data_IF_192316519083
#
_entry.id   IF_192316519083
#
_cell.length_a   1.000
_cell.length_b   1.000
_cell.length_c   1.000
_cell.angle_alpha   90.00
_cell.angle_beta   90.00
_cell.angle_gamma   90.00
#
_symmetry.space_group_name_H-M   'P 1'
#
loop_
_entity.id
_entity.type
_entity.pdbx_description
1 polymer ?
#
# COMPACT_ATOMS: atom_id res chain seq x y z
N UNK A 1 -18.72 -19.78 -5.92
CA UNK A 1 -17.41 -20.09 -6.23
C UNK A 1 -16.51 -19.33 -5.87
N UNK A 2 -16.48 -17.41 -6.24
CA UNK A 2 -15.79 -16.61 -5.38
C UNK A 2 -14.87 -16.62 -4.41
N UNK A 3 -15.77 -17.40 -3.00
CA UNK A 3 -15.08 -17.44 -1.45
C UNK A 3 -14.56 -18.73 -1.63
N UNK A 4 -14.56 -19.74 -2.21
CA UNK A 4 -13.63 -20.82 -2.26
C UNK A 4 -12.81 -20.57 -3.11
N UNK A 5 -12.12 -19.59 -4.09
CA UNK A 5 -11.23 -19.01 -4.86
C UNK A 5 -10.29 -18.17 -3.34
N UNK A 6 -10.91 -17.14 -3.19
CA UNK A 6 -10.19 -16.23 -2.38
C UNK A 6 -9.84 -17.41 -0.67
N UNK A 7 -10.51 -18.20 -0.63
CA UNK A 7 -9.67 -19.30 0.51
C UNK A 7 -8.42 -20.03 -0.10
N UNK A 8 -8.27 -20.63 -1.39
CA UNK A 8 -6.91 -21.17 -1.58
C UNK A 8 -5.78 -20.10 -1.72
N UNK A 9 -6.68 -19.26 -2.39
CA UNK A 9 -5.51 -17.79 -2.48
C UNK A 9 -4.82 -17.18 -1.11
N UNK A 10 -5.45 -17.27 -0.09
CA UNK A 10 -5.33 -16.45 1.52
C UNK A 10 -4.65 -17.96 2.22
N UNK A 11 -4.69 -18.72 1.73
CA UNK A 11 -4.08 -20.21 2.49
C UNK A 11 -2.41 -20.31 1.45
N UNK A 12 -2.70 -20.22 0.41
CA UNK A 12 -1.08 -20.06 -0.34
C UNK A 12 -0.17 -19.11 -0.27
N UNK A 13 -0.65 -18.02 0.28
CA UNK A 13 0.08 -16.61 0.69
C UNK A 13 0.36 -16.81 1.85
N UNK A 14 -0.19 -16.94 2.78
CA UNK A 14 0.02 -16.72 4.36
C UNK A 14 1.36 -17.45 4.78
N UNK A 15 1.68 -18.25 4.40
CA UNK A 15 2.77 -18.86 4.58
C UNK A 15 3.78 -17.97 4.83
N UNK A 16 3.55 -17.55 3.37
CA UNK A 16 5.41 -16.72 3.02
C UNK A 16 5.10 -15.36 3.56
N UNK A 17 3.75 -14.59 3.99
CA UNK A 17 3.89 -13.53 4.80
C UNK A 17 3.84 -13.60 5.83
N UNK A 18 3.50 -14.60 6.91
CA UNK A 18 3.72 -15.05 8.08
C UNK A 18 4.90 -14.88 8.29
N UNK A 19 5.96 -15.65 7.62
CA UNK A 19 7.20 -15.39 7.99
C UNK A 19 8.44 -14.51 7.92
N UNK A 20 7.62 -13.29 6.72
CA UNK A 20 8.27 -11.93 6.78
C UNK A 20 7.80 -10.86 8.24
N UNK A 21 6.27 -10.63 8.02
CA UNK A 21 5.97 -10.26 10.02
C UNK A 21 6.44 -10.57 10.09
N UNK A 22 6.68 -11.99 11.24
CA UNK A 22 7.16 -12.15 11.87
C UNK A 22 8.79 -11.65 12.22
N UNK A 23 9.84 -12.21 11.65
CA UNK A 23 10.50 -11.70 11.02
C UNK A 23 11.13 -9.36 11.49
N UNK A 24 9.87 -9.18 10.58
CA UNK A 24 9.79 -8.09 10.88
C UNK A 24 9.46 -7.85 12.49
N UNK A 25 8.73 -7.98 12.93
CA UNK A 25 8.38 -7.64 14.41
C UNK A 25 9.02 -8.14 15.13
N UNK A 26 10.21 -8.84 15.42
CA UNK A 26 11.31 -9.26 16.03
C UNK A 26 12.13 -8.33 15.38
N UNK A 27 12.75 -8.26 14.66
CA UNK A 27 13.33 -7.09 14.74
C UNK A 27 13.40 -5.27 15.20
N UNK A 28 12.17 -5.18 14.59
CA UNK A 28 11.42 -4.11 15.53
C UNK A 28 11.80 -4.02 17.17
N UNK A 29 11.77 -4.95 17.72
CA UNK A 29 11.66 -5.40 18.61
C UNK A 29 13.22 -5.26 19.72
N UNK A 30 14.07 -6.17 18.71
CA UNK A 30 15.48 -6.11 19.47
C UNK A 30 16.10 -4.80 18.77
N UNK A 31 15.73 -3.93 17.20
CA UNK A 31 16.34 -2.54 17.08
C UNK A 31 15.97 -1.91 17.91
N UNK A 32 14.69 -1.94 18.83
CA UNK A 32 14.28 -1.12 20.11
C UNK A 32 15.00 -0.97 21.64
N UNK A 33 15.37 -2.35 21.99
CA UNK A 33 15.74 -2.71 22.93
C UNK A 33 17.80 -1.92 22.57
N UNK A 34 18.16 -2.18 21.57
CA UNK A 34 19.46 -2.38 21.57
C UNK A 34 19.60 -0.66 21.57
N UNK A 35 18.86 0.28 20.56
CA UNK A 35 18.99 1.29 20.67
C UNK A 35 19.01 2.57 21.95
N UNK A 36 18.59 1.41 22.78
CA UNK A 36 18.08 1.88 24.28
C UNK A 36 19.53 1.81 25.04
N UNK A 37 20.51 0.49 24.88
CA UNK A 37 21.09 0.19 25.48
C UNK A 37 22.53 0.76 25.05
N UNK A 38 22.52 1.73 24.38
CA UNK A 38 24.28 2.81 24.32
C UNK A 38 25.43 2.69 24.61
N UNK A 39 25.56 0.74 24.58
CA UNK A 39 26.75 0.61 25.09
C UNK A 39 27.71 0.05 23.78
N UNK A 40 27.10 0.12 22.83
CA UNK A 40 28.08 -0.12 21.14
C UNK A 40 27.26 0.60 20.02
N UNK A 41 27.25 1.80 19.86
CA UNK A 41 25.81 2.21 18.54
C UNK A 41 26.42 1.75 17.81
N UNK A 42 27.29 0.82 17.24
CA UNK A 42 27.49 0.10 16.00
C UNK A 42 26.83 -0.83 15.94
N UNK A 43 26.72 -1.78 16.91
CA UNK A 43 25.30 -2.92 16.63
C UNK A 43 23.95 -2.59 16.83
N UNK A 44 23.56 -1.43 17.46
CA UNK A 44 22.35 -0.59 17.45
C UNK A 44 21.76 -0.05 16.12
N UNK A 45 22.90 0.05 15.06
CA UNK A 45 23.25 0.87 14.13
C UNK A 45 22.38 -0.42 12.74
N UNK A 46 23.45 -1.58 13.08
CA UNK A 46 23.00 -2.59 12.38
C UNK A 46 21.72 -3.36 12.23
N UNK A 47 21.40 -3.52 13.80
CA UNK A 47 20.33 -3.95 13.56
C UNK A 47 18.91 -2.78 12.85
N UNK A 48 18.98 -1.40 13.73
CA UNK A 48 18.13 -0.98 12.54
C UNK A 48 18.30 -0.84 11.14
N UNK A 49 19.69 -0.82 10.35
CA UNK A 49 19.54 -1.39 8.77
C UNK A 49 19.17 -2.46 8.88
N UNK A 50 19.09 -3.66 9.08
CA UNK A 50 18.76 -4.63 9.00
C UNK A 50 16.90 -4.95 9.14
N UNK A 51 16.13 -3.66 10.23
CA UNK A 51 14.87 -3.78 10.14
C UNK A 51 14.47 -3.29 8.91
N UNK A 52 15.23 -2.08 8.49
CA UNK A 52 14.97 -1.12 7.27
C UNK A 52 15.02 -2.21 6.20
N UNK A 53 16.19 -3.22 5.88
CA UNK A 53 16.41 -3.86 5.11
C UNK A 53 15.02 -4.85 4.80
N UNK A 54 14.28 -5.44 6.16
CA UNK A 54 13.37 -6.33 6.00
C UNK A 54 12.07 -5.67 5.79
N UNK A 55 12.10 -4.37 6.39
CA UNK A 55 10.47 -3.59 5.92
C UNK A 55 10.65 -3.89 4.24
N UNK A 56 11.43 -3.10 3.66
CA UNK A 56 11.84 -2.69 2.08
C UNK A 56 11.35 -4.55 1.12
N UNK A 57 12.20 -5.50 1.87
CA UNK A 57 11.70 -6.88 1.37
C UNK A 57 10.14 -7.34 1.59
N UNK A 58 9.52 -6.66 2.58
CA UNK A 58 8.19 -6.77 2.81
C UNK A 58 7.19 -6.26 1.70
N UNK A 59 7.75 -4.83 1.09
CA UNK A 59 7.20 -4.17 0.34
C UNK A 59 7.44 -4.81 -0.94
N UNK A 60 8.85 -5.21 -1.33
CA UNK A 60 9.25 -5.77 -2.49
C UNK A 60 8.55 -7.34 -2.90
N UNK A 61 8.40 -8.26 -1.61
CA UNK A 61 7.92 -9.23 -1.98
C UNK A 61 6.05 -9.13 -2.02
N UNK A 62 5.31 -7.90 -1.66
CA UNK A 62 4.12 -7.82 -1.56
C UNK A 62 4.26 -7.74 -3.16
N UNK A 63 4.43 -6.52 -3.55
CA UNK A 63 5.04 -6.23 -4.91
C UNK A 63 4.64 -7.41 -5.85
N UNK A 64 5.87 -8.23 -5.45
CA UNK A 64 6.16 -9.68 -6.63
C UNK A 64 5.16 -10.63 -6.08
N UNK A 65 4.57 -10.29 -5.32
CA UNK A 65 3.32 -11.69 -5.01
C UNK A 65 2.08 -11.46 -6.06
N UNK A 66 1.74 -10.08 -6.08
CA UNK A 66 0.74 -9.10 -6.66
C UNK A 66 0.99 -9.62 -8.03
N UNK A 67 2.13 -9.46 -8.94
CA UNK A 67 2.73 -9.38 -10.04
C UNK A 67 2.71 -11.38 -10.33
N UNK A 68 3.31 -11.86 -9.23
CA UNK A 68 3.67 -13.43 -9.92
C UNK A 68 2.51 -14.15 -9.99
N UNK A 69 1.21 -13.53 -9.25
CA UNK A 69 0.15 -14.39 -9.27
C UNK A 69 -1.27 -14.14 -9.40
N UNK A 70 -1.05 -12.76 -10.68
CA UNK A 70 -1.22 -12.40 -11.31
C UNK A 70 -0.87 -13.08 -12.80
N UNK A 71 0.60 -12.82 -13.09
CA UNK A 71 0.87 -13.78 -14.50
C UNK A 71 0.82 -15.03 -14.70
N UNK A 72 1.46 -16.10 -13.51
CA UNK A 72 1.18 -17.33 -13.62
C UNK A 72 -0.15 -17.72 -13.90
N UNK A 73 -0.56 -17.08 -12.40
CA UNK A 73 -2.32 -17.78 -12.91
C UNK A 73 -3.12 -17.37 -13.93
N UNK A 74 -2.95 -16.32 -14.29
CA UNK A 74 -4.07 -15.97 -15.74
C UNK A 74 -3.28 -15.93 -16.72
N UNK A 75 -2.25 -15.77 -16.56
CA UNK A 75 -1.09 -15.78 -17.98
C UNK A 75 -0.40 -16.62 -18.52
N UNK A 76 0.01 -17.47 -17.58
CA UNK A 76 0.87 -18.65 -17.79
C UNK A 76 0.15 -20.11 -18.12
N UNK A 77 0.55 -21.18 -17.78
CA UNK A 77 0.05 -22.72 -18.20
C UNK A 77 -1.22 -23.29 -16.94
N UNK A 78 -1.22 -22.34 -16.09
CA UNK A 78 -2.34 -22.28 -15.14
C UNK A 78 -3.38 -21.74 -15.68
N UNK A 79 -3.33 -20.73 -16.52
CA UNK A 79 -4.68 -19.88 -16.88
C UNK A 79 -5.48 -20.74 -17.68
N UNK A 80 -5.04 -21.39 -18.51
CA UNK A 80 -5.84 -22.37 -19.29
C UNK A 80 -6.47 -23.37 -18.82
N UNK A 81 -5.97 -23.71 -17.14
CA UNK A 81 -7.09 -24.86 -16.36
C UNK A 81 -8.54 -23.26 -15.65
N UNK A 82 -7.80 -22.51 -15.58
CA UNK A 82 -8.84 -21.45 -14.74
C UNK A 82 -9.49 -20.69 -15.84
N UNK A 83 -9.76 -20.89 -17.18
CA UNK A 83 -10.85 -20.32 -18.33
C UNK A 83 -11.56 -21.53 -18.52
N UNK A 84 -11.12 -22.82 -17.74
CA UNK A 84 -12.22 -23.93 -18.05
C UNK A 84 -13.45 -23.91 -17.13
N UNK A 85 -12.96 -23.65 -16.12
CA UNK A 85 -13.83 -23.33 -14.81
C UNK A 85 -15.15 -21.96 -15.23
N UNK A 86 -16.63 -21.97 -15.05
CA UNK A 86 -17.79 -21.58 -15.45
C UNK A 86 -17.83 -20.29 -14.63
N UNK A 87 -16.76 -19.28 -14.50
CA UNK A 87 -16.35 -18.43 -13.66
C UNK A 87 -16.43 -17.29 -14.99
N UNK A 88 -17.15 -15.77 -14.69
CA UNK A 88 -16.47 -14.89 -15.52
C UNK A 88 -15.03 -14.11 -15.22
N UNK A 89 -14.29 -13.41 -16.44
CA UNK A 89 -13.14 -13.36 -16.46
C UNK A 89 -13.20 -12.06 -15.58
N UNK A 90 -14.03 -11.07 -14.90
CA UNK A 90 -14.39 -10.30 -14.41
C UNK A 90 -14.41 -10.59 -12.82
N UNK A 91 -14.64 -12.12 -12.56
CA UNK A 91 -14.52 -12.51 -11.16
C UNK A 91 -13.28 -13.11 -10.57
N UNK A 92 -12.71 -13.36 -12.23
CA UNK A 92 -11.21 -13.92 -11.80
C UNK A 92 -10.37 -12.74 -11.63
N UNK A 93 -10.44 -11.43 -12.23
CA UNK A 93 -9.98 -10.34 -12.20
C UNK A 93 -10.16 -9.95 -10.38
N UNK A 94 -11.47 -9.44 -10.31
CA UNK A 94 -12.20 -9.54 -8.76
C UNK A 94 -11.51 -10.19 -7.92
N UNK A 95 -11.17 -11.80 -7.69
CA UNK A 95 -10.66 -12.89 -6.80
C UNK A 95 -9.42 -11.97 -6.49
N UNK A 96 -8.41 -11.84 -7.71
CA UNK A 96 -6.84 -11.38 -7.13
C UNK A 96 -7.12 -10.24 -6.89
N UNK A 97 -8.49 -9.08 -7.13
CA UNK A 97 -7.68 -7.85 -6.72
C UNK A 97 -7.70 -7.83 -5.44
N UNK A 98 -9.37 -8.62 -4.30
CA UNK A 98 -9.23 -8.30 -3.63
C UNK A 98 -7.97 -8.92 -2.55
N UNK A 99 -7.76 -10.14 -2.94
CA UNK A 99 -6.63 -10.91 -2.22
C UNK A 99 -5.59 -10.24 -1.61
N UNK A 100 -5.25 -8.96 -3.32
CA UNK A 100 -3.88 -8.19 -3.35
C UNK A 100 -4.27 -7.29 -1.95
N UNK A 101 -5.55 -6.70 -2.52
CA UNK A 101 -5.85 -5.49 -1.50
C UNK A 101 -5.27 -5.93 0.04
N UNK A 102 -6.31 -7.30 0.67
CA UNK A 102 -6.17 -7.53 1.65
C UNK A 102 -4.67 -8.01 1.81
N UNK A 103 -4.15 -8.32 1.03
CA UNK A 103 -2.48 -8.42 1.51
C UNK A 103 -1.38 -7.17 1.97
N UNK A 104 -1.84 -6.12 1.10
CA UNK A 104 -1.36 -5.17 1.31
C UNK A 104 -2.09 -4.20 2.16
N UNK A 105 -3.33 -4.24 2.95
CA UNK A 105 -3.58 -3.65 4.13
C UNK A 105 -3.01 -4.23 5.14
N UNK A 106 -3.05 -5.80 5.36
CA UNK A 106 -2.11 -6.57 6.05
C UNK A 106 -0.54 -6.11 6.72
N UNK A 107 -0.12 -6.00 5.72
CA UNK A 107 1.41 -5.49 5.28
C UNK A 107 1.33 -4.05 5.79
N UNK A 108 0.88 -3.18 5.60
CA UNK A 108 0.76 -1.97 5.82
C UNK A 108 0.75 -1.46 7.68
N UNK A 109 -0.71 -2.56 8.15
CA UNK A 109 -0.90 -2.50 9.42
C UNK A 109 0.18 -3.38 10.40
N UNK A 110 1.02 -4.19 9.84
CA UNK A 110 2.09 -4.48 10.46
C UNK A 110 3.07 -3.92 10.10
N UNK A 111 3.71 -3.32 9.53
CA UNK A 111 4.40 -2.08 9.29
C UNK A 111 4.17 -1.18 10.38
N UNK A 112 3.26 -0.37 10.44
CA UNK A 112 2.55 0.57 11.60
C UNK A 112 2.87 -0.10 13.01
N UNK A 113 2.09 -1.36 12.84
CA UNK A 113 2.63 -2.52 13.94
C UNK A 113 3.97 -2.37 14.50
N UNK A 114 4.96 -2.28 13.56
CA UNK A 114 6.44 -3.24 14.25
C UNK A 114 6.92 -1.91 14.37
N UNK A 115 6.92 -0.42 13.64
CA UNK A 115 7.33 0.93 13.78
C UNK A 115 6.84 0.91 15.44
N UNK A 116 5.38 1.05 15.79
CA UNK A 116 5.17 1.18 17.35
C UNK A 116 5.96 0.43 18.10
N UNK A 117 6.23 -0.95 18.24
CA UNK A 117 6.72 -1.71 19.08
C UNK A 117 7.95 -1.35 19.29
N UNK A 118 8.76 -0.84 18.02
CA UNK A 118 10.55 -0.76 17.90
C UNK A 118 10.31 1.25 18.99
N UNK A 119 9.64 1.87 18.31
CA UNK A 119 9.19 3.17 19.45
C UNK A 119 8.67 3.00 20.75
N UNK A 120 8.44 1.76 21.25
CA UNK A 120 7.59 1.57 22.47
C UNK A 120 8.70 0.89 23.28
N UNK A 121 9.84 -0.17 22.50
CA UNK A 121 10.91 -0.73 23.12
C UNK A 121 12.03 0.42 23.52
N UNK A 122 12.00 1.32 22.74
CA UNK A 122 13.12 2.49 22.83
C UNK A 122 12.64 3.29 23.59
N UNK A 123 11.25 3.69 23.85
CA UNK A 123 10.82 4.74 25.22
C UNK A 123 10.63 3.91 26.21
N UNK A 124 10.91 2.41 26.64
CA UNK A 124 10.42 2.02 28.25
C UNK A 124 11.98 2.57 29.15
N UNK A 125 12.55 3.30 28.74
CA UNK A 125 13.45 4.12 29.61
C UNK A 125 11.80 5.23 30.50
N UNK A 126 12.46 5.18 31.66
CA UNK A 126 11.76 5.80 32.89
C UNK A 126 11.17 7.37 32.51
N UNK A 127 11.87 8.05 31.49
CA UNK A 127 11.66 9.33 31.39
C UNK A 127 10.48 9.40 30.50
N UNK A 128 10.96 8.36 29.14
CA UNK A 128 9.80 8.40 28.24
C UNK A 128 8.56 7.71 28.26
N UNK A 129 8.36 6.74 29.21
CA UNK A 129 7.07 6.38 30.08
C UNK A 129 6.39 7.46 30.76
N UNK A 130 7.19 7.91 31.13
CA UNK A 130 6.39 9.31 31.55
C UNK A 130 5.73 10.36 30.71
N UNK A 131 6.28 10.61 29.58
CA UNK A 131 5.86 11.31 28.62
C UNK A 131 4.74 10.60 27.63
N UNK A 132 4.46 9.52 27.90
CA UNK A 132 3.60 8.82 26.96
C UNK A 132 2.37 9.08 27.39
N UNK A 133 1.47 9.21 28.58
CA UNK A 133 0.22 10.15 28.51
C UNK A 133 0.57 11.93 28.15
N UNK A 134 1.39 12.23 28.37
CA UNK A 134 1.34 13.27 27.59
C UNK A 134 1.11 13.43 25.92
N UNK A 135 1.98 12.65 25.61
CA UNK A 135 1.85 12.30 23.94
C UNK A 135 0.62 11.89 23.74
N UNK A 136 -0.27 11.03 24.57
CA UNK A 136 -1.76 10.86 24.15
C UNK A 136 -2.44 11.69 24.30
N UNK A 137 -2.60 12.58 25.56
CA UNK A 137 -3.39 13.77 25.24
C UNK A 137 -3.40 14.86 24.05
N UNK A 138 -1.99 15.12 23.57
CA UNK A 138 -1.86 15.79 22.55
C UNK A 138 -2.53 15.10 21.55
N UNK A 139 -2.53 13.79 21.35
CA UNK A 139 -2.96 13.34 19.99
C UNK A 139 -4.98 13.38 20.25
N UNK A 140 -5.21 13.07 21.26
CA UNK A 140 -6.89 12.96 21.89
C UNK A 140 -7.43 14.66 21.70
N UNK A 141 -5.85 15.61 22.12
CA UNK A 141 -6.20 16.88 21.64
C UNK A 141 -6.17 17.54 20.68
N UNK A 142 -5.55 16.89 19.53
CA UNK A 142 -5.24 17.12 18.16
C UNK A 142 -7.26 16.58 17.54
N UNK A 143 -7.11 15.79 18.13
CA UNK A 143 -8.54 14.72 17.27
C UNK A 143 -9.73 15.76 18.16
N UNK A 144 -9.91 16.25 19.00
CA UNK A 144 -10.39 17.28 19.64
C UNK A 144 -10.68 18.58 18.95
N UNK A 145 -10.10 19.17 18.77
CA UNK A 145 -9.73 20.71 17.93
C UNK A 145 -10.08 20.08 16.20
N UNK A 146 -9.62 19.33 15.64
CA UNK A 146 -10.19 18.74 14.61
C UNK A 146 -12.12 18.63 14.56
N UNK A 147 -12.21 18.97 15.51
CA UNK A 147 -13.94 18.41 15.60
C UNK A 147 -14.71 17.61 14.51
N UNK A 148 -15.62 17.69 14.54
CA UNK A 148 -17.13 16.49 13.65
C UNK A 148 -16.39 16.47 11.70
N UNK A 149 -15.74 17.87 11.68
CA UNK A 149 -15.24 17.78 10.05
C UNK A 149 -13.97 16.98 9.87
N UNK A 150 -13.41 16.83 10.81
CA UNK A 150 -11.80 16.07 10.76
C UNK A 150 -11.88 14.61 11.01
N UNK A 151 -13.01 14.14 11.30
CA UNK A 151 -13.29 13.12 11.58
C UNK A 151 -13.82 12.34 9.85
N UNK A 152 -14.84 13.71 9.43
CA UNK A 152 -15.42 13.47 8.28
C UNK A 152 -14.21 13.48 7.17
N UNK A 153 -13.40 14.17 7.50
CA UNK A 153 -11.76 14.31 6.13
C UNK A 153 -11.07 13.18 5.95
N UNK A 154 -10.93 12.50 7.67
CA UNK A 154 -9.78 11.52 7.74
C UNK A 154 -10.26 10.17 7.34
N UNK A 155 -12.12 10.06 7.77
CA UNK A 155 -12.71 8.87 6.69
C UNK A 155 -12.47 9.04 5.28
N UNK A 156 -12.93 10.35 4.83
CA UNK A 156 -12.55 10.95 3.14
C UNK A 156 -11.46 10.10 2.61
N UNK A 157 -9.94 10.66 3.28
CA UNK A 157 -8.72 10.71 2.79
C UNK A 157 -8.66 9.12 3.25
N UNK A 158 -8.99 8.50 4.18
CA UNK A 158 -8.77 6.55 4.50
C UNK A 158 -10.22 5.99 2.62
N UNK A 159 -10.69 6.77 2.23
CA UNK A 159 -11.57 6.15 1.57
C UNK A 159 -10.16 6.23 0.38
N UNK A 160 -10.04 7.74 -0.02
CA UNK A 160 -9.02 8.41 -0.96
C UNK A 160 -8.18 6.97 -1.06
N UNK A 161 -7.40 6.96 0.17
CA UNK A 161 -5.98 5.81 -0.14
C UNK A 161 -6.54 4.57 -0.52
N UNK A 162 -7.93 4.13 -0.03
CA UNK A 162 -8.40 2.92 -0.48
C UNK A 162 -8.04 2.50 -1.87
N UNK A 163 -9.15 3.58 -2.38
CA UNK A 163 -9.27 3.40 -3.97
C UNK A 163 -8.08 3.89 -4.59
N UNK A 164 -6.99 4.29 -4.36
CA UNK A 164 -5.58 4.65 -4.85
C UNK A 164 -4.72 3.47 -4.95
N UNK A 165 -4.64 3.06 -3.71
CA UNK A 165 -4.15 1.25 -3.76
C UNK A 165 -4.77 0.34 -4.64
N UNK A 166 -6.10 0.73 -4.57
CA UNK A 166 -7.16 -0.52 -5.87
C UNK A 166 -6.64 -0.15 -7.38
N UNK A 167 -6.52 1.20 -7.50
CA UNK A 167 -6.13 1.73 -8.64
C UNK A 167 -4.82 1.24 -9.40
N UNK A 168 -3.64 1.10 -8.31
CA UNK A 168 -2.48 1.23 -8.47
C UNK A 168 -1.90 -0.43 -8.37
N UNK A 169 -3.28 -1.13 -7.53
CA UNK A 169 -3.08 -2.68 -7.99
C UNK A 169 -3.35 -2.93 -9.97
N UNK A 170 -4.68 -2.27 -10.08
CA UNK A 170 -5.29 -2.29 -11.11
C UNK A 170 -4.47 -1.96 -12.22
N UNK A 171 -3.49 -1.16 -12.50
CA UNK A 171 -2.41 -0.41 -13.32
C UNK A 171 -1.41 -1.65 -13.13
N UNK A 172 -1.21 -2.04 -12.02
CA UNK A 172 -0.03 -3.53 -12.45
C UNK A 172 -0.36 -4.07 -12.95
N UNK A 173 -2.17 -4.83 -13.00
CA UNK A 173 -2.72 -5.72 -14.13
C UNK A 173 -2.50 -5.51 -15.49
N UNK A 174 -3.13 -4.17 -15.47
CA UNK A 174 -3.07 -3.41 -17.20
C UNK A 174 -1.65 -3.75 -17.24
N UNK A 175 -0.82 -3.55 -16.74
CA UNK A 175 0.89 -3.30 -16.79
C UNK A 175 1.06 -4.98 -17.63
N UNK A 176 1.13 -6.05 -16.64
CA UNK A 176 1.41 -6.93 -16.67
C UNK A 176 0.58 -7.82 -18.29
N UNK A 177 -0.74 -7.17 -18.57
CA UNK A 177 -1.07 -7.75 -19.81
C UNK A 177 -1.05 -7.16 -20.91
N UNK A 178 -0.61 -5.40 -20.61
CA UNK A 178 0.32 -5.17 -21.72
C UNK A 178 1.62 -5.72 -22.07
N UNK A 179 2.75 -6.05 -21.26
CA UNK A 179 3.87 -6.58 -21.35
C UNK A 179 3.83 -8.81 -22.02
N UNK A 180 2.77 -8.72 -21.49
CA UNK A 180 2.34 -10.63 -22.14
C UNK A 180 2.07 -10.10 -23.61
N UNK A 181 1.62 -9.17 -24.44
CA UNK A 181 1.61 -8.90 -25.76
C UNK A 181 2.65 -8.65 -26.65
N UNK A 182 4.04 -8.75 -26.01
CA UNK A 182 5.37 -8.61 -26.38
C UNK A 182 6.20 -9.91 -26.28
N UNK A 183 6.01 -11.19 -26.85
CA UNK A 183 6.01 -12.58 -26.85
C UNK A 183 7.78 -12.42 -26.54
N UNK A 184 8.58 -11.64 -27.39
CA UNK A 184 10.24 -12.06 -26.78
C UNK A 184 10.83 -10.84 -25.83
N UNK A 185 9.93 -9.44 -25.50
CA UNK A 185 10.39 -8.88 -24.18
C UNK A 185 9.30 -8.56 -23.30
N UNK A 186 8.47 -9.67 -22.58
CA UNK A 186 7.66 -9.23 -21.87
C UNK A 186 7.94 -8.35 -20.78
N UNK A 187 8.73 -8.58 -19.84
CA UNK A 187 9.70 -8.13 -18.48
C UNK A 187 9.51 -7.01 -18.74
N UNK A 188 10.31 -6.35 -19.54
CA UNK A 188 10.74 -4.65 -19.92
C UNK A 188 9.45 -3.79 -20.61
N UNK A 189 8.99 -4.34 -21.47
CA UNK A 189 7.47 -4.05 -22.00
C UNK A 189 6.58 -3.62 -21.01
N UNK A 190 5.85 -4.64 -20.26
CA UNK A 190 5.56 -4.58 -19.05
C UNK A 190 6.13 -3.69 -17.76
N UNK A 191 7.42 -3.75 -17.83
CA UNK A 191 7.87 -2.53 -16.23
C UNK A 191 7.66 -0.95 -17.44
N UNK A 192 7.69 -0.69 -18.35
CA UNK A 192 7.97 0.28 -19.12
C UNK A 192 6.34 0.74 -19.14
N UNK A 193 5.17 -0.33 -19.57
CA UNK A 193 4.02 0.46 -19.18
C UNK A 193 3.77 0.51 -18.44
N UNK A 194 4.07 -0.02 -17.20
CA UNK A 194 3.63 0.67 -15.45
C UNK A 194 3.99 2.08 -15.11
N UNK A 195 5.43 2.14 -15.73
CA UNK A 195 5.74 3.39 -15.93
C UNK A 195 5.30 4.68 -16.58
N UNK A 196 4.77 4.42 -17.51
CA UNK A 196 3.85 5.21 -18.54
C UNK A 196 2.53 5.07 -17.70
N UNK A 197 1.55 4.06 -17.61
CA UNK A 197 0.22 4.21 -17.15
C UNK A 197 0.56 4.85 -15.78
N UNK A 198 1.53 4.89 -14.82
CA UNK A 198 1.88 5.56 -13.35
C UNK A 198 2.23 6.91 -13.68
N UNK A 199 2.75 7.32 -14.66
CA UNK A 199 3.35 8.74 -15.10
C UNK A 199 2.22 9.51 -15.46
N UNK A 200 0.95 8.87 -16.09
CA UNK A 200 -0.04 9.62 -16.97
C UNK A 200 -1.18 9.80 -15.61
N UNK A 201 -1.08 8.78 -14.80
CA UNK A 201 -2.13 8.85 -13.86
C UNK A 201 -1.52 10.03 -12.40
N UNK A 202 -0.41 10.36 -12.33
CA UNK A 202 0.37 11.19 -11.32
C UNK A 202 0.57 12.12 -12.09
N UNK A 203 0.80 12.48 -13.77
CA UNK A 203 0.74 14.01 -14.00
C UNK A 203 -0.73 14.70 -14.34
N UNK A 204 -2.25 13.68 -14.23
CA UNK A 204 -3.35 14.29 -13.88
C UNK A 204 -3.70 14.18 -13.05
N UNK A 205 -3.20 13.88 -11.59
CA UNK A 205 -3.30 14.39 -10.35
C UNK A 205 -2.59 15.40 -10.22
N UNK A 206 -1.75 15.61 -10.12
CA UNK A 206 -0.41 16.63 -9.85
C UNK A 206 -0.72 18.05 -10.77
N UNK A 207 -1.76 17.93 -12.10
CA UNK A 207 -2.03 19.27 -12.70
C UNK A 207 -2.92 20.00 -11.87
N UNK A 208 -3.51 19.35 -11.11
CA UNK A 208 -4.61 20.09 -9.95
C UNK A 208 -4.17 20.75 -8.99
N UNK A 209 -3.25 19.86 -8.15
CA UNK A 209 -2.85 19.96 -6.85
C UNK A 209 -1.98 21.26 -6.72
N UNK A 210 -1.21 21.77 -8.32
CA UNK A 210 -0.98 22.69 -8.42
C UNK A 210 -0.91 23.89 -8.34
N UNK A 211 -2.69 23.95 -9.10
CA UNK A 211 -3.48 24.97 -8.76
C UNK A 211 -4.30 24.76 -7.65
N UNK A 212 -3.87 24.84 -7.23
CA UNK A 212 -5.22 25.02 -5.00
C UNK A 212 -3.86 25.39 -4.63
N UNK A 213 -3.82 26.95 -4.06
CA UNK A 213 -2.99 27.20 -3.02
C UNK A 213 -2.99 26.25 -2.04
N UNK A 214 -2.31 25.46 -1.10
CA UNK A 214 -2.31 25.20 0.04
C UNK A 214 -3.25 26.21 0.72
N UNK A 215 -4.51 25.79 1.45
CA UNK A 215 -4.96 26.72 2.80
C UNK A 215 -3.73 26.10 4.00
N UNK A 216 -2.89 26.99 4.27
CA UNK A 216 -2.23 26.74 5.25
C UNK A 216 -3.18 26.81 6.61
N UNK A 217 -3.99 25.49 7.55
CA UNK A 217 -4.57 25.97 8.70
C UNK A 217 -3.19 25.81 9.49
N UNK A 218 -2.85 27.67 10.41
CA UNK A 218 -1.88 27.23 11.41
C UNK A 218 -2.73 26.87 12.04
N UNK A 219 -1.93 25.84 13.24
CA UNK A 219 -2.49 24.89 13.98
C UNK A 219 -1.64 26.01 15.39
N UNK A 220 -2.11 26.59 16.61
CA UNK A 220 -1.52 26.94 17.42
C UNK A 220 -0.22 26.28 18.36
N UNK A 221 0.81 27.04 18.01
CA UNK A 221 2.47 26.44 18.68
C UNK A 221 2.26 25.15 19.96
N UNK A 222 2.80 24.08 19.12
CA UNK A 222 3.11 23.05 20.45
C UNK A 222 4.65 23.48 20.54
N UNK A 223 5.45 24.25 21.71
CA UNK A 223 6.51 24.30 21.97
C UNK A 223 7.30 25.45 21.18
N UNK A 224 6.39 26.41 20.95
CA UNK A 224 6.84 27.35 19.65
C UNK A 224 7.52 27.26 18.67
N UNK A 225 7.00 26.21 17.51
CA UNK A 225 7.08 26.02 16.35
C UNK A 225 6.07 26.00 15.61
N UNK A 226 5.75 26.55 14.88
CA UNK A 226 4.77 27.06 14.50
C UNK A 226 4.47 25.72 13.12
N UNK A 227 3.90 24.76 13.22
CA UNK A 227 3.32 23.17 12.21
C UNK A 227 2.41 24.11 11.75
N UNK A 228 2.67 24.46 10.62
CA UNK A 228 1.31 24.99 9.73
C UNK A 228 1.21 23.62 8.83
N UNK A 229 0.02 22.72 8.79
CA UNK A 229 -0.30 21.89 7.99
C UNK A 229 -0.78 22.51 7.11
N UNK A 230 -0.71 21.96 5.79
CA UNK A 230 -1.42 22.05 4.65
C UNK A 230 -2.65 21.20 4.62
N UNK A 231 -3.59 21.85 4.95
CA UNK A 231 -4.49 20.75 4.21
C UNK A 231 -5.02 21.30 2.84
N UNK A 232 -5.30 19.96 1.80
CA UNK A 232 -5.54 20.06 0.74
C UNK A 232 -7.17 20.71 0.67
N UNK A 233 -7.58 21.43 -0.22
CA UNK A 233 -8.96 22.35 -0.42
C UNK A 233 -9.92 20.71 -0.58
N UNK A 234 -11.07 21.32 -0.47
CA UNK A 234 -12.67 19.79 -0.53
C UNK A 234 -12.26 19.90 -2.11
N UNK A 235 -11.68 20.68 -2.78
CA UNK A 235 -12.03 20.30 -4.22
C UNK A 235 -11.03 19.41 -4.74
N UNK A 236 -9.73 19.64 -4.40
CA UNK A 236 -8.52 18.75 -4.76
C UNK A 236 -8.70 17.34 -4.41
N UNK A 237 -9.31 17.08 -3.20
CA UNK A 237 -9.31 15.65 -2.46
C UNK A 237 -10.27 15.10 -3.40
N UNK A 238 -11.65 16.22 -3.48
CA UNK A 238 -12.94 14.96 -4.43
C UNK A 238 -12.29 14.51 -5.79
N UNK A 239 -11.77 15.74 -6.59
CA UNK A 239 -11.40 15.62 -7.50
C UNK A 239 -10.20 14.17 -7.71
N UNK A 240 -9.10 14.57 -7.01
CA UNK A 240 -8.36 13.17 -6.62
C UNK A 240 -8.68 11.83 -6.95
N UNK A 241 -10.20 11.51 -6.19
CA UNK A 241 -11.18 10.63 -6.07
C UNK A 241 -11.61 10.28 -7.03
N UNK A 242 -11.92 11.20 -7.65
CA UNK A 242 -12.99 11.25 -9.16
C UNK A 242 -11.73 10.64 -9.83
N UNK A 243 -10.55 10.96 -9.94
CA UNK A 243 -9.23 11.01 -10.88
C UNK A 243 -8.98 9.23 -10.64
N UNK A 244 -8.87 9.51 -9.31
CA UNK A 244 -8.47 7.67 -8.94
C UNK A 244 -9.41 6.81 -9.01
N UNK A 245 -10.58 6.94 -9.79
CA UNK A 245 -11.82 6.42 -9.42
C UNK A 245 -11.86 6.28 -10.92
N UNK A 246 -11.84 7.12 -11.58
CA UNK A 246 -11.97 6.72 -13.44
C UNK A 246 -10.40 6.01 -13.74
N UNK A 247 -9.21 6.07 -13.53
CA UNK A 247 -8.14 5.23 -13.56
C UNK A 247 -8.16 3.81 -13.08
N UNK A 248 -9.06 3.68 -11.71
CA UNK A 248 -9.07 2.20 -11.52
C UNK A 248 -10.51 1.40 -12.61
N UNK A 249 -11.37 2.29 -12.83
CA UNK A 249 -12.31 1.75 -13.89
C UNK A 249 -11.57 1.68 -15.08
N UNK A 250 -10.92 2.36 -15.95
CA UNK A 250 -9.95 2.47 -17.16
C UNK A 250 -8.97 1.05 -17.16
N UNK A 251 -8.37 0.74 -15.78
CA UNK A 251 -7.42 0.04 -15.85
C UNK A 251 -8.09 -1.62 -15.61
N UNK A 252 -9.24 -1.48 -15.04
CA UNK A 252 -9.92 -3.14 -15.01
C UNK A 252 -11.03 -3.02 -16.70
N UNK A 253 -11.43 -1.64 -17.03
CA UNK A 253 -11.89 -2.66 -18.70
C UNK A 253 -10.82 -2.51 -19.85
N UNK A 254 -9.65 -2.47 -19.60
CA UNK A 254 -8.43 -2.21 -20.27
C UNK A 254 -7.62 -3.73 -19.95
N UNK A 255 -7.49 -4.12 -19.05
CA UNK A 255 -7.64 -5.78 -18.16
C UNK A 255 -8.20 -6.51 -18.96
N UNK A 256 -9.53 -6.32 -18.77
CA UNK A 256 -10.74 -6.87 -18.60
C UNK A 256 -10.78 -7.47 -20.89
N UNK A 257 -10.80 -6.31 -21.22
CA UNK A 257 -10.33 -6.25 -22.66
C UNK A 257 -9.49 -6.90 -23.06
N UNK A 258 -8.46 -7.01 -22.79
CA UNK A 258 -7.18 -7.83 -23.36
C UNK A 258 -6.98 -8.88 -22.56
N UNK A 259 -8.06 -9.74 -22.24
CA UNK A 259 -8.16 -10.98 -21.49
C UNK A 259 -9.06 -11.35 -22.43
N UNK A 260 -9.90 -10.86 -22.84
CA UNK A 260 -11.70 -11.32 -24.06
C UNK A 260 -10.84 -11.38 -25.19
N UNK A 261 -9.63 -10.47 -26.11
CA UNK A 261 -9.53 -10.99 -27.19
C UNK A 261 -8.41 -10.34 -27.63
N UNK A 262 -7.19 -10.77 -26.55
CA UNK A 262 -6.03 -10.90 -27.14
C UNK A 262 -4.96 -11.63 -26.32
N UNK A 263 -5.86 -13.27 -25.57
CA UNK A 263 -4.75 -14.03 -25.09
C UNK A 263 -4.82 -15.09 -25.49
N UNK A 264 -3.81 -14.80 -26.53
CA UNK A 264 -2.93 -16.28 -27.11
C UNK A 264 -2.13 -17.32 -25.87
N UNK A 265 -3.22 -18.27 -25.13
CA UNK A 265 -2.60 -18.98 -24.63
C UNK A 265 -2.20 -19.79 -25.18
N UNK A 266 -0.26 -19.80 -25.39
CA UNK A 266 0.08 -21.02 -25.75
C UNK A 266 0.65 -22.14 -24.89
#
# INVERSE_FOLDING_TARGET
MLKQLLKYEFKATGRTYGGLYLALVALAVLSGFSLRSSSDDDFASLLLFAYMVVAVAVAVVSVMTIVTRFTRNLLGREGYLMHTLPVTESQLILSKLISSVVWMLCSSIVGIFSFAVMLLALSLNSAALQQLPELWQKVVEIFRMTGSSGWFWLAFETLNGLVALVSSILCIYAACMIGHQFKKHMVPAGILAFFLLSFLQNWLSSGVSSADMLQAVSYPTLGGVDVSIAAPSAFTTLFGLAVSIAFAAGYFLLTRWLMEHKLDLE
#
